data_IF_283451218583
#
_entry.id   IF_283451218583
#
_cell.length_a   1.000
_cell.length_b   1.000
_cell.length_c   1.000
_cell.angle_alpha   90.00
_cell.angle_beta   90.00
_cell.angle_gamma   90.00
#
_symmetry.space_group_name_H-M   'P 1'
#
loop_
_entity.id
_entity.type
_entity.pdbx_description
1 polymer ?
#
# COMPACT_ATOMS: atom_id res chain seq x y z
N UNK A 1 31.64 18.38 58.08
CA UNK A 1 32.31 16.82 57.31
C UNK A 1 31.06 16.78 56.33
N UNK A 2 31.93 15.95 55.28
CA UNK A 2 31.04 15.37 54.25
C UNK A 2 30.94 13.88 54.37
N UNK A 3 30.12 13.50 53.62
CA UNK A 3 29.84 12.31 53.22
C UNK A 3 29.41 11.48 51.84
N UNK A 4 30.06 10.38 51.32
CA UNK A 4 29.08 10.08 50.03
C UNK A 4 28.24 8.93 50.29
N UNK A 5 27.10 8.65 49.94
CA UNK A 5 26.10 7.82 50.04
C UNK A 5 26.49 6.62 49.56
N UNK A 6 27.54 6.64 49.05
CA UNK A 6 28.45 5.44 47.84
C UNK A 6 29.82 6.06 47.61
N UNK A 7 30.46 5.09 48.21
CA UNK A 7 32.02 5.59 47.64
C UNK A 7 32.67 4.59 46.91
N UNK A 8 32.02 4.20 46.10
CA UNK A 8 32.04 3.04 44.94
C UNK A 8 31.68 4.10 44.09
N UNK A 9 31.14 4.74 43.87
CA UNK A 9 30.70 5.41 42.61
C UNK A 9 31.38 7.40 43.15
N UNK A 10 31.82 7.67 43.85
CA UNK A 10 32.56 8.51 44.47
C UNK A 10 32.58 9.16 45.41
N UNK A 11 33.98 9.43 45.98
CA UNK A 11 34.61 9.71 47.50
C UNK A 11 34.83 11.60 47.29
N UNK A 12 34.38 12.05 48.93
CA UNK A 12 34.30 13.18 49.07
C UNK A 12 35.55 13.36 50.10
N UNK A 13 36.25 14.33 50.15
CA UNK A 13 37.42 14.79 51.31
C UNK A 13 37.10 16.17 52.12
N UNK A 14 37.60 15.92 52.87
CA UNK A 14 37.01 17.00 54.00
C UNK A 14 37.25 18.60 53.40
N UNK A 15 37.47 18.57 52.44
CA UNK A 15 37.41 19.92 51.83
C UNK A 15 35.90 20.32 51.09
N UNK A 16 35.36 18.89 50.84
CA UNK A 16 34.17 19.04 49.83
C UNK A 16 34.52 18.28 48.31
N UNK A 17 36.22 18.50 48.22
CA UNK A 17 36.48 18.06 46.81
C UNK A 17 35.93 16.52 46.57
N UNK A 18 34.85 15.80 45.18
CA UNK A 18 34.60 15.15 45.05
C UNK A 18 35.24 14.16 43.63
N UNK A 19 35.54 12.80 44.25
CA UNK A 19 36.62 11.98 43.26
C UNK A 19 35.90 11.36 42.96
N UNK A 20 35.44 11.19 41.64
CA UNK A 20 34.47 9.70 41.05
C UNK A 20 35.51 8.68 41.17
N UNK A 21 34.65 7.08 41.14
CA UNK A 21 35.56 6.08 41.34
C UNK A 21 35.05 5.15 40.33
N UNK A 22 34.06 5.25 40.43
CA UNK A 22 33.23 4.18 38.77
C UNK A 22 32.38 5.26 38.29
N UNK A 23 31.35 5.18 37.13
CA UNK A 23 30.47 5.27 36.59
C UNK A 23 29.24 4.82 37.65
N UNK A 24 28.16 5.50 37.75
CA UNK A 24 26.63 6.24 38.37
C UNK A 24 26.39 7.47 39.21
N UNK A 25 25.10 7.34 40.31
CA UNK A 25 24.82 7.98 40.37
C UNK A 25 25.19 7.82 42.12
N UNK A 26 25.51 8.90 42.93
CA UNK A 26 25.61 9.01 44.51
C UNK A 26 24.94 10.66 44.59
N UNK A 27 24.67 10.68 46.03
CA UNK A 27 24.14 11.63 47.01
C UNK A 27 25.75 12.09 47.58
N UNK A 28 26.31 13.92 47.32
CA UNK A 28 27.01 13.73 48.93
C UNK A 28 26.73 14.86 49.87
N UNK A 29 27.09 14.54 50.89
CA UNK A 29 26.30 15.27 51.96
C UNK A 29 27.12 16.16 52.46
N UNK A 30 27.21 17.60 52.90
CA UNK A 30 27.88 18.31 53.99
C UNK A 30 26.77 18.57 55.25
N UNK A 31 27.38 18.18 56.20
CA UNK A 31 26.96 17.76 57.74
C UNK A 31 27.60 18.69 58.40
N UNK A 32 26.72 19.88 58.93
CA UNK A 32 27.25 20.56 60.22
C UNK A 32 27.35 19.96 61.70
N UNK A 33 28.90 20.08 62.17
CA UNK A 33 28.70 20.13 63.16
C UNK A 33 28.05 20.78 64.36
N UNK A 34 27.60 21.45 63.77
CA UNK A 34 26.79 22.54 65.21
C UNK A 34 25.15 22.35 64.44
N UNK A 35 23.89 21.69 65.36
CA UNK A 35 22.93 21.43 64.71
C UNK A 35 22.47 20.11 63.84
N UNK A 36 23.74 19.90 63.45
CA UNK A 36 23.05 18.12 62.46
C UNK A 36 22.26 19.12 61.27
N UNK A 37 22.58 20.41 60.82
CA UNK A 37 22.43 20.65 59.61
C UNK A 37 22.47 19.89 58.09
N UNK A 38 22.19 19.75 57.47
CA UNK A 38 22.44 18.92 56.18
C UNK A 38 21.97 19.42 55.01
N UNK A 39 23.47 19.42 54.08
CA UNK A 39 22.81 19.92 52.36
C UNK A 39 23.14 18.90 51.53
N UNK A 40 22.30 18.21 50.20
CA UNK A 40 22.44 17.32 49.85
C UNK A 40 22.70 17.76 48.24
N UNK A 41 24.05 17.33 47.63
CA UNK A 41 23.85 17.28 46.24
C UNK A 41 24.22 15.90 45.78
N UNK A 42 23.17 15.52 44.64
CA UNK A 42 23.59 14.66 44.14
C UNK A 42 24.18 14.46 42.58
N UNK A 43 25.37 13.89 42.60
CA UNK A 43 26.81 13.86 42.01
C UNK A 43 26.62 12.14 40.89
N UNK A 44 26.71 12.77 39.78
CA UNK A 44 26.71 11.84 38.84
C UNK A 44 28.08 11.50 38.03
N UNK A 45 28.35 10.71 37.23
CA UNK A 45 29.48 10.31 35.93
C UNK A 45 28.75 9.52 35.26
N UNK A 46 28.65 10.18 33.98
CA UNK A 46 28.30 9.61 32.36
C UNK A 46 29.02 8.27 32.40
N UNK A 47 28.80 7.17 32.09
CA UNK A 47 30.03 5.84 31.81
C UNK A 47 30.63 6.46 30.12
N UNK A 48 31.43 6.09 29.95
CA UNK A 48 32.08 6.00 28.35
C UNK A 48 30.59 5.58 27.29
N UNK A 49 30.63 5.99 26.55
CA UNK A 49 29.68 5.80 25.72
C UNK A 49 29.69 5.43 24.08
N UNK A 50 31.38 5.76 23.67
CA UNK A 50 31.56 5.69 22.84
C UNK A 50 31.65 4.43 21.94
N UNK A 51 31.60 3.05 22.40
CA UNK A 51 31.32 2.02 21.81
C UNK A 51 29.39 1.79 21.26
N UNK A 52 28.80 2.83 22.15
CA UNK A 52 27.31 2.31 22.05
C UNK A 52 27.01 3.16 20.80
N UNK A 53 27.31 4.67 20.72
CA UNK A 53 27.10 5.39 20.07
C UNK A 53 27.86 5.04 18.69
N UNK A 54 28.77 4.33 18.03
CA UNK A 54 29.24 3.74 17.02
C UNK A 54 28.57 2.33 16.85
N UNK A 55 27.63 1.80 17.59
CA UNK A 55 27.06 0.32 17.29
C UNK A 55 25.48 1.22 16.85
N UNK A 56 25.02 2.52 17.45
CA UNK A 56 23.52 3.31 16.59
C UNK A 56 23.96 3.60 15.66
N UNK A 57 25.17 4.39 15.41
CA UNK A 57 25.36 4.98 14.77
C UNK A 57 25.80 3.74 13.25
N UNK A 58 26.13 2.92 13.27
CA UNK A 58 26.32 1.57 12.61
C UNK A 58 25.04 1.34 11.37
N UNK A 59 24.10 0.84 12.86
CA UNK A 59 22.32 0.97 12.28
C UNK A 59 21.72 1.42 12.19
N UNK A 60 21.60 2.95 12.27
CA UNK A 60 20.75 4.20 11.89
C UNK A 60 19.70 4.06 11.11
N UNK A 61 20.23 3.25 9.75
CA UNK A 61 19.58 3.15 8.72
C UNK A 61 19.19 1.96 8.66
N UNK A 62 19.00 1.21 8.97
CA UNK A 62 18.63 -0.04 9.31
C UNK A 62 16.94 -0.40 9.21
N UNK A 63 16.22 -0.67 8.67
CA UNK A 63 14.92 -1.24 8.44
C UNK A 63 14.84 -2.40 9.11
N UNK A 64 14.18 -2.29 10.19
CA UNK A 64 14.26 -4.13 10.89
C UNK A 64 13.07 -4.90 10.03
N UNK A 65 12.18 -4.15 9.20
CA UNK A 65 11.00 -4.93 8.44
C UNK A 65 11.62 -4.89 7.36
N UNK A 66 12.98 -5.75 6.33
CA UNK A 66 13.66 -6.14 5.83
C UNK A 66 14.17 -7.08 5.84
N UNK A 67 14.05 -7.60 7.27
CA UNK A 67 14.34 -8.83 7.70
C UNK A 67 13.58 -9.95 8.06
N UNK A 68 13.64 -11.74 8.41
CA UNK A 68 12.76 -12.29 9.06
C UNK A 68 12.03 -11.76 10.30
N UNK A 69 10.67 -11.98 10.52
CA UNK A 69 10.13 -11.26 11.73
C UNK A 69 10.88 -11.51 12.88
N UNK A 70 11.17 -12.70 13.29
CA UNK A 70 11.71 -12.91 14.29
C UNK A 70 13.36 -12.27 14.68
N UNK A 71 13.74 -12.14 13.70
CA UNK A 71 15.66 -11.56 13.75
C UNK A 71 14.83 -9.73 13.74
N UNK A 72 14.35 -9.73 13.23
CA UNK A 72 13.83 -8.00 12.56
C UNK A 72 13.07 -7.64 14.32
N UNK A 73 12.68 -7.96 15.08
CA UNK A 73 11.97 -7.63 16.03
C UNK A 73 12.77 -7.79 17.21
N UNK A 74 13.64 -8.80 17.33
CA UNK A 74 15.22 -8.56 18.06
C UNK A 74 15.99 -7.90 17.92
N UNK A 75 16.02 -7.45 16.60
CA UNK A 75 16.89 -5.93 16.21
C UNK A 75 16.24 -4.83 16.51
N UNK A 76 15.38 -4.45 16.86
CA UNK A 76 14.58 -3.39 16.58
C UNK A 76 14.76 -3.44 18.31
N UNK A 77 14.26 -4.14 19.10
CA UNK A 77 14.08 -4.03 20.94
C UNK A 77 15.76 -3.72 21.01
N UNK A 78 16.71 -4.65 20.81
CA UNK A 78 17.79 -3.98 20.87
C UNK A 78 18.58 -2.82 20.93
N UNK A 79 18.27 -1.95 19.88
CA UNK A 79 18.16 -0.75 19.08
C UNK A 79 17.29 0.05 19.71
N UNK A 80 16.19 0.01 20.48
CA UNK A 80 15.33 0.69 21.24
C UNK A 80 15.57 0.71 22.58
N UNK A 81 16.55 -0.17 23.28
CA UNK A 81 17.16 -0.19 24.39
C UNK A 81 18.28 0.34 24.32
N UNK A 82 19.37 0.39 23.35
CA UNK A 82 20.76 0.87 23.30
C UNK A 82 19.68 2.56 22.77
N UNK A 83 19.22 2.99 22.54
CA UNK A 83 18.89 4.78 22.55
C UNK A 83 18.32 4.74 23.94
N UNK A 84 17.67 4.12 24.99
CA UNK A 84 17.20 4.34 26.02
C UNK A 84 18.40 4.55 26.55
N UNK A 85 19.66 3.37 26.92
CA UNK A 85 20.79 3.84 27.61
C UNK A 85 21.24 4.36 27.06
N UNK A 86 21.46 4.97 25.83
CA UNK A 86 22.37 6.12 25.01
C UNK A 86 21.92 7.28 26.07
N UNK A 87 20.38 7.57 26.22
CA UNK A 87 20.12 8.86 26.57
C UNK A 87 19.47 9.07 28.37
N UNK A 88 19.91 7.87 28.96
CA UNK A 88 20.37 7.71 30.69
C UNK A 88 21.38 8.08 30.87
N UNK A 89 21.74 8.98 31.85
CA UNK A 89 23.10 9.64 32.77
C UNK A 89 22.77 8.69 33.64
N UNK A 90 21.68 7.87 34.01
CA UNK A 90 22.74 6.83 35.46
C UNK A 90 23.23 5.64 35.20
N UNK A 91 22.88 5.36 33.96
CA UNK A 91 23.39 4.27 33.58
C UNK A 91 24.89 3.79 33.97
N UNK A 92 25.50 2.32 34.73
CA UNK A 92 26.55 2.24 34.62
C UNK A 92 27.02 1.78 33.03
N UNK A 93 28.42 1.59 33.29
CA UNK A 93 29.23 1.45 32.38
C UNK A 93 29.19 -0.10 32.05
N UNK A 94 28.48 -0.90 32.89
CA UNK A 94 28.47 -2.53 32.51
C UNK A 94 26.79 -2.70 31.61
N UNK A 95 26.14 -1.80 31.83
CA UNK A 95 24.70 -1.49 31.20
C UNK A 95 24.81 -0.81 29.65
N UNK A 96 25.97 0.10 29.59
CA UNK A 96 26.27 0.97 28.28
C UNK A 96 27.03 -0.35 27.32
N UNK A 97 27.33 -1.00 28.03
CA UNK A 97 28.61 -2.01 27.58
C UNK A 97 27.52 -3.29 27.09
N UNK A 98 26.99 -3.26 27.50
CA UNK A 98 25.64 -4.35 27.44
C UNK A 98 24.47 -4.03 26.72
N UNK A 99 24.17 -2.99 26.33
CA UNK A 99 23.15 -2.36 25.42
C UNK A 99 24.26 -2.43 24.54
N UNK A 100 25.53 -2.40 24.14
CA UNK A 100 26.16 -2.37 23.19
C UNK A 100 26.55 -3.27 22.15
N UNK A 101 26.88 -4.18 23.23
CA UNK A 101 27.42 -5.65 22.63
C UNK A 101 25.48 -6.27 22.32
N UNK A 102 24.58 -5.85 22.58
CA UNK A 102 23.31 -6.46 22.73
C UNK A 102 23.21 -6.02 21.12
N UNK A 103 23.21 -4.75 20.41
CA UNK A 103 22.62 -4.32 19.47
C UNK A 103 23.40 -5.05 17.93
N UNK A 104 25.48 -4.79 18.73
CA UNK A 104 26.20 -5.88 17.62
C UNK A 104 25.76 -7.20 17.28
N UNK A 105 25.30 -7.70 18.27
CA UNK A 105 24.94 -9.12 18.06
C UNK A 105 23.41 -8.98 17.31
N UNK A 106 22.77 -8.46 17.68
CA UNK A 106 21.55 -8.62 17.35
C UNK A 106 21.54 -8.06 15.61
N UNK A 107 22.27 -6.96 15.27
CA UNK A 107 22.71 -6.72 14.11
C UNK A 107 23.65 -7.58 13.11
N UNK A 108 24.25 -8.33 13.91
CA UNK A 108 25.36 -8.95 12.82
C UNK A 108 24.32 -10.50 12.89
N UNK A 109 22.73 -10.67 13.65
CA UNK A 109 22.16 -12.03 13.23
C UNK A 109 21.21 -11.65 12.30
N UNK A 110 21.21 -9.91 11.89
CA UNK A 110 20.76 -10.15 10.45
C UNK A 110 20.78 -10.33 8.78
N UNK A 111 22.23 -10.66 9.28
CA UNK A 111 22.95 -10.74 7.98
C UNK A 111 22.12 -12.42 7.45
N UNK A 112 22.27 -12.05 6.39
CA UNK A 112 21.10 -13.57 5.95
C UNK A 112 19.70 -13.58 5.37
N UNK A 113 18.94 -12.75 6.41
CA UNK A 113 17.70 -13.18 6.65
C UNK A 113 16.84 -12.25 6.21
N UNK A 114 17.37 -11.08 4.98
CA UNK A 114 16.65 -10.60 4.24
C UNK A 114 15.54 -11.47 3.60
N UNK A 115 14.04 -10.30 3.89
CA UNK A 115 12.86 -10.84 3.02
C UNK A 115 12.76 -10.26 1.89
N UNK A 116 11.96 -10.84 1.35
CA UNK A 116 11.78 -10.53 -0.53
C UNK A 116 10.18 -10.04 0.05
N UNK A 117 10.37 -8.71 -0.32
CA UNK A 117 8.84 -7.90 -0.32
C UNK A 117 8.21 -8.48 -1.34
N UNK A 118 6.86 -8.63 -0.71
CA UNK A 118 5.70 -8.78 -2.07
C UNK A 118 5.38 -7.42 -2.54
N UNK A 119 5.52 -7.54 -4.21
CA UNK A 119 5.40 -6.57 -5.27
C UNK A 119 4.32 -6.36 -5.56
N UNK A 120 2.95 -7.41 -5.94
CA UNK A 120 1.77 -8.03 -6.32
C UNK A 120 1.62 -8.94 -6.14
N UNK A 121 -0.09 -9.11 -6.40
CA UNK A 121 -0.53 -10.58 -6.13
C UNK A 121 -1.17 -10.91 -7.83
N UNK A 122 -0.70 -12.15 -7.89
CA UNK A 122 -1.04 -12.50 -9.44
C UNK A 122 -2.37 -13.66 -8.57
N UNK A 123 -3.56 -13.19 -9.47
CA UNK A 123 -4.99 -13.87 -8.92
C UNK A 123 -4.70 -14.86 -10.67
N UNK A 124 -5.49 -16.22 -10.70
CA UNK A 124 -6.02 -17.31 -11.45
C UNK A 124 -7.19 -17.44 -10.92
N UNK A 125 -7.71 -18.28 -12.20
CA UNK A 125 -9.11 -18.66 -12.02
C UNK A 125 -9.68 -20.26 -12.80
N UNK A 126 -10.06 -20.99 -12.13
CA UNK A 126 -10.61 -22.11 -13.21
C UNK A 126 -11.98 -22.10 -12.95
N UNK A 127 -12.79 -22.04 -13.85
CA UNK A 127 -14.66 -22.20 -13.89
C UNK A 127 -14.91 -23.98 -14.23
N UNK A 128 -15.64 -24.17 -13.62
CA UNK A 128 -15.87 -25.21 -13.58
C UNK A 128 -17.99 -25.54 -13.98
N UNK A 129 -18.14 -26.53 -14.88
CA UNK A 129 -19.52 -26.98 -14.76
C UNK A 129 -20.05 -28.08 -14.03
N UNK A 130 -20.79 -28.51 -13.68
CA UNK A 130 -21.52 -29.51 -13.02
C UNK A 130 -22.02 -30.53 -13.60
N UNK A 131 -21.88 -31.64 -14.30
CA UNK A 131 -22.92 -32.75 -14.68
C UNK A 131 -23.52 -33.17 -13.55
N UNK A 132 -24.69 -32.79 -13.98
CA UNK A 132 -25.86 -33.15 -12.94
C UNK A 132 -26.04 -34.95 -12.81
N UNK A 133 -25.50 -35.44 -13.91
CA UNK A 133 -25.84 -36.94 -14.00
C UNK A 133 -25.07 -37.80 -13.72
N UNK A 134 -23.68 -37.22 -13.11
CA UNK A 134 -22.87 -37.87 -12.40
C UNK A 134 -22.18 -37.14 -11.04
N UNK A 135 -22.79 -36.14 -11.05
CA UNK A 135 -22.51 -35.38 -9.79
C UNK A 135 -21.15 -35.04 -9.74
N UNK A 136 -20.88 -34.82 -10.45
CA UNK A 136 -18.96 -34.69 -10.63
C UNK A 136 -19.00 -33.01 -11.38
N UNK A 137 -17.61 -32.06 -11.33
CA UNK A 137 -17.59 -30.91 -12.04
C UNK A 137 -16.72 -31.70 -12.83
N UNK A 138 -16.70 -30.55 -14.34
CA UNK A 138 -15.50 -30.61 -15.41
C UNK A 138 -15.22 -29.15 -15.68
N UNK A 139 -14.57 -28.91 -15.69
CA UNK A 139 -13.39 -27.64 -15.44
C UNK A 139 -13.43 -27.65 -17.33
N UNK A 140 -13.98 -25.88 -17.43
CA UNK A 140 -14.48 -25.65 -18.96
C UNK A 140 -13.15 -24.60 -19.24
N UNK A 141 -12.99 -23.66 -18.11
CA UNK A 141 -12.08 -22.62 -18.47
C UNK A 141 -10.87 -21.99 -17.72
N UNK A 142 -10.06 -21.25 -17.74
CA UNK A 142 -8.76 -21.15 -16.80
C UNK A 142 -7.94 -19.73 -17.48
N UNK A 143 -7.43 -19.42 -16.33
CA UNK A 143 -6.53 -18.23 -16.90
C UNK A 143 -5.77 -17.08 -15.52
N UNK A 144 -5.62 -15.76 -16.24
CA UNK A 144 -5.10 -15.21 -15.10
C UNK A 144 -6.40 -13.85 -15.29
N UNK A 145 -5.95 -13.24 -14.27
CA UNK A 145 -6.65 -12.02 -14.04
C UNK A 145 -5.81 -10.68 -14.01
N UNK A 146 -5.44 -9.68 -15.45
CA UNK A 146 -4.14 -8.62 -15.40
C UNK A 146 -4.62 -7.60 -14.57
N UNK A 147 -3.65 -6.90 -14.08
CA UNK A 147 -3.88 -5.51 -13.30
C UNK A 147 -5.17 -4.56 -14.14
N UNK A 148 -6.28 -4.00 -13.29
CA UNK A 148 -6.93 -3.12 -13.87
C UNK A 148 -8.33 -3.90 -14.40
N UNK A 149 -8.02 -5.35 -14.67
CA UNK A 149 -9.29 -5.83 -15.10
C UNK A 149 -10.23 -6.73 -14.32
N UNK A 150 -11.30 -6.81 -15.20
CA UNK A 150 -12.42 -7.12 -15.17
C UNK A 150 -12.72 -8.53 -15.17
N UNK A 151 -13.17 -9.68 -14.84
CA UNK A 151 -12.97 -10.53 -15.18
C UNK A 151 -14.28 -11.32 -15.62
N UNK A 152 -14.56 -10.93 -16.85
CA UNK A 152 -15.98 -11.32 -17.28
C UNK A 152 -15.97 -12.40 -18.65
N UNK A 153 -16.63 -13.59 -17.36
CA UNK A 153 -17.01 -14.86 -17.88
C UNK A 153 -18.29 -15.59 -18.21
N UNK A 154 -18.70 -15.70 -19.40
CA UNK A 154 -19.91 -16.16 -20.25
C UNK A 154 -19.95 -17.50 -20.10
N UNK A 155 -20.06 -17.49 -18.63
CA UNK A 155 -20.30 -19.23 -18.43
C UNK A 155 -21.56 -19.94 -19.59
N UNK A 156 -22.25 -19.11 -20.47
CA UNK A 156 -23.50 -19.78 -21.34
C UNK A 156 -22.50 -20.11 -22.39
N UNK A 157 -21.36 -19.70 -23.17
CA UNK A 157 -21.36 -19.58 -24.04
C UNK A 157 -19.73 -20.86 -24.09
N UNK A 158 -19.45 -21.40 -23.09
CA UNK A 158 -18.38 -22.51 -23.65
C UNK A 158 -18.87 -23.78 -23.33
N UNK A 159 -19.55 -24.22 -23.36
CA UNK A 159 -20.50 -25.62 -23.43
C UNK A 159 -20.71 -25.92 -21.91
N UNK A 160 -21.01 -24.42 -21.19
CA UNK A 160 -22.03 -24.65 -19.97
C UNK A 160 -23.52 -24.58 -20.82
N UNK A 161 -24.09 -25.61 -20.01
CA UNK A 161 -25.51 -26.09 -20.33
C UNK A 161 -26.89 -24.51 -20.47
N UNK A 162 -26.79 -24.21 -21.27
CA UNK A 162 -27.86 -22.87 -22.07
C UNK A 162 -27.96 -21.98 -20.55
N UNK A 163 -27.77 -21.76 -18.91
CA UNK A 163 -27.81 -21.30 -17.97
C UNK A 163 -27.00 -21.29 -17.12
N UNK A 164 -26.78 -19.98 -16.72
CA UNK A 164 -26.15 -19.92 -14.94
C UNK A 164 -26.60 -20.96 -14.60
N UNK A 165 -26.35 -22.17 -14.11
CA UNK A 165 -27.16 -23.56 -12.77
C UNK A 165 -26.33 -22.67 -11.49
N UNK A 166 -26.97 -23.55 -11.02
CA UNK A 166 -26.66 -23.03 -9.43
C UNK A 166 -25.07 -23.93 -8.94
N UNK A 167 -24.88 -24.77 -9.96
CA UNK A 167 -23.98 -25.80 -9.44
C UNK A 167 -23.22 -25.75 -10.64
N UNK A 168 -22.44 -24.18 -10.92
CA UNK A 168 -21.63 -23.90 -11.99
C UNK A 168 -20.59 -23.07 -10.58
N UNK A 169 -19.36 -23.34 -10.56
CA UNK A 169 -18.45 -22.29 -9.66
C UNK A 169 -17.26 -22.07 -10.53
N UNK A 170 -16.76 -21.04 -9.95
CA UNK A 170 -15.19 -20.11 -9.95
C UNK A 170 -14.72 -20.51 -8.81
N UNK A 171 -13.65 -20.98 -8.98
CA UNK A 171 -12.12 -20.59 -8.60
C UNK A 171 -11.52 -19.60 -8.69
N UNK A 172 -11.17 -19.04 -7.79
CA UNK A 172 -10.31 -18.10 -7.64
C UNK A 172 -9.16 -18.70 -6.47
N UNK A 173 -7.56 -18.62 -7.41
CA UNK A 173 -6.78 -18.56 -6.13
C UNK A 173 -5.43 -17.55 -6.82
N UNK A 174 -4.99 -16.98 -5.58
CA UNK A 174 -3.85 -16.27 -5.60
C UNK A 174 -2.46 -16.14 -5.07
N UNK A 175 -1.30 -15.79 -5.83
CA UNK A 175 -0.22 -16.27 -5.18
C UNK A 175 0.64 -15.04 -5.25
N UNK A 176 1.50 -14.34 -4.28
CA UNK A 176 2.20 -13.32 -4.00
C UNK A 176 3.72 -13.49 -4.74
N UNK A 177 4.08 -11.51 -5.65
CA UNK A 177 4.98 -12.36 -6.24
C UNK A 177 5.92 -11.49 -5.96
N UNK A 178 7.08 -11.21 -5.96
CA UNK A 178 7.94 -12.69 -6.23
C UNK A 178 7.64 -13.79 -5.60
N UNK A 179 7.69 -15.16 -5.95
CA UNK A 179 7.73 -16.23 -5.41
C UNK A 179 8.70 -16.28 -4.41
N UNK A 180 8.52 -16.81 -2.69
CA UNK A 180 9.12 -16.44 -1.73
C UNK A 180 8.66 -15.23 -1.16
N UNK A 181 8.07 -13.88 -1.40
CA UNK A 181 7.82 -12.81 -1.02
C UNK A 181 7.38 -13.32 0.29
N UNK A 182 7.68 -12.35 1.57
CA UNK A 182 6.81 -12.48 2.32
C UNK A 182 5.20 -12.51 3.09
N UNK A 183 4.99 -13.39 3.27
CA UNK A 183 3.48 -13.94 3.32
C UNK A 183 3.29 -14.67 5.07
N UNK A 184 2.35 -14.05 5.40
CA UNK A 184 1.39 -14.56 6.78
C UNK A 184 0.08 -14.95 6.32
N UNK A 185 -0.10 -15.04 5.21
CA UNK A 185 -1.44 -15.13 4.47
C UNK A 185 -2.14 -14.43 3.93
N UNK A 186 -2.95 -15.45 2.82
CA UNK A 186 -4.13 -14.27 1.54
C UNK A 186 -5.19 -14.42 2.06
N UNK A 187 -6.36 -13.55 2.48
CA UNK A 187 -7.52 -13.12 2.17
C UNK A 187 -8.14 -12.68 1.00
N UNK A 188 -9.48 -13.18 1.40
CA UNK A 188 -10.29 -12.66 0.32
C UNK A 188 -11.67 -11.97 0.99
N UNK A 189 -12.02 -11.07 0.66
CA UNK A 189 -13.42 -10.08 0.41
C UNK A 189 -14.30 -9.62 -0.45
N UNK A 190 -15.35 -9.95 -0.30
CA UNK A 190 -16.20 -9.76 -0.95
C UNK A 190 -16.92 -8.44 -0.92
N UNK A 191 -17.02 -7.03 -1.59
CA UNK A 191 -17.39 -6.39 -1.19
C UNK A 191 -19.11 -6.02 -1.52
N UNK A 192 -19.12 -6.13 -2.50
CA UNK A 192 -20.49 -6.10 -3.10
C UNK A 192 -20.90 -7.37 -4.23
N UNK A 193 -22.03 -7.62 -4.19
CA UNK A 193 -22.66 -8.76 -5.42
C UNK A 193 -23.56 -9.06 -5.58
N UNK A 194 -23.98 -9.01 -6.34
CA UNK A 194 -25.42 -9.57 -7.08
C UNK A 194 -25.72 -11.00 -7.42
N UNK A 195 -26.48 -11.58 -7.45
CA UNK A 195 -26.79 -13.22 -7.20
C UNK A 195 -25.77 -14.41 -7.69
N UNK A 196 -24.64 -13.63 -6.75
CA UNK A 196 -23.39 -14.62 -6.70
C UNK A 196 -23.65 -14.98 -5.14
N UNK A 197 -23.27 -16.41 -4.86
CA UNK A 197 -22.34 -16.40 -3.57
C UNK A 197 -21.08 -16.79 -3.50
N UNK A 198 -20.41 -16.33 -2.12
CA UNK A 198 -19.12 -16.56 -2.20
C UNK A 198 -18.61 -17.50 -1.06
N UNK A 199 -17.82 -18.34 -1.22
CA UNK A 199 -17.13 -18.84 -0.11
C UNK A 199 -15.65 -18.95 -0.14
N UNK A 200 -15.13 -19.37 0.89
CA UNK A 200 -14.22 -19.36 1.12
C UNK A 200 -13.51 -20.86 1.62
N UNK A 201 -12.92 -21.69 0.63
CA UNK A 201 -12.26 -22.98 0.98
C UNK A 201 -10.63 -23.16 0.65
N UNK A 202 -9.94 -23.56 1.41
CA UNK A 202 -8.59 -24.16 1.03
C UNK A 202 -8.00 -22.80 0.61
N UNK A 203 -7.92 -22.25 1.19
CA UNK A 203 -7.33 -20.50 0.71
C UNK A 203 -7.64 -19.69 -0.71
N UNK A 204 -8.96 -20.87 -1.03
CA UNK A 204 -9.33 -19.97 -2.69
C UNK A 204 -10.45 -19.13 -2.35
N UNK A 205 -11.09 -18.64 -2.95
CA UNK A 205 -12.38 -17.98 -3.19
C UNK A 205 -13.17 -18.84 -4.06
N UNK A 206 -14.40 -19.28 -3.78
CA UNK A 206 -15.34 -20.18 -4.48
C UNK A 206 -16.25 -18.97 -5.28
N UNK A 207 -16.77 -19.10 -6.17
CA UNK A 207 -17.63 -18.03 -6.81
C UNK A 207 -19.10 -18.93 -7.53
N UNK A 208 -20.23 -18.97 -6.99
CA UNK A 208 -21.36 -19.41 -7.94
C UNK A 208 -22.47 -18.71 -7.67
N UNK A 209 -23.11 -18.92 -9.02
CA UNK A 209 -24.24 -18.53 -9.08
C UNK A 209 -25.63 -18.54 -7.65
N UNK A 210 -25.91 -17.36 -7.21
CA UNK A 210 -26.92 -17.99 -6.64
C UNK A 210 -28.58 -18.48 -6.58
N UNK A 211 -28.60 -18.40 -8.22
CA UNK A 211 -30.25 -19.25 -9.10
C UNK A 211 -29.46 -19.44 -10.36
N UNK A 212 -30.28 -20.33 -11.31
CA UNK A 212 -30.24 -21.37 -12.64
C UNK A 212 -30.28 -19.59 -13.82
N UNK A 213 -31.13 -18.90 -13.19
CA UNK A 213 -31.59 -17.43 -14.58
C UNK A 213 -30.87 -15.90 -14.09
N UNK A 214 -29.75 -16.06 -13.16
CA UNK A 214 -29.45 -14.88 -12.82
C UNK A 214 -28.23 -14.48 -13.35
N UNK A 215 -27.94 -13.83 -13.87
CA UNK A 215 -26.48 -12.86 -14.17
C UNK A 215 -26.53 -12.36 -13.33
N UNK A 216 -25.03 -12.45 -12.69
CA UNK A 216 -24.29 -12.37 -11.54
C UNK A 216 -23.05 -11.32 -11.49
N UNK A 217 -22.78 -10.69 -10.34
CA UNK A 217 -20.90 -10.07 -10.56
C UNK A 217 -20.75 -10.09 -9.21
N UNK A 218 -19.89 -9.77 -8.57
CA UNK A 218 -19.19 -10.00 -7.28
C UNK A 218 -17.79 -9.00 -7.42
N UNK A 219 -17.51 -7.79 -6.65
CA UNK A 219 -16.45 -6.83 -6.07
C UNK A 219 -15.56 -7.83 -5.10
N UNK A 220 -14.62 -7.95 -5.71
CA UNK A 220 -13.48 -8.74 -4.56
C UNK A 220 -12.28 -8.05 -4.45
N UNK A 221 -11.82 -8.44 -2.80
CA UNK A 221 -10.42 -7.94 -2.67
C UNK A 221 -9.65 -9.05 -2.76
N UNK A 222 -8.40 -9.14 -2.86
CA UNK A 222 -7.28 -10.05 -2.35
C UNK A 222 -6.62 -9.53 -1.78
N UNK A 223 -6.00 -9.90 -0.46
CA UNK A 223 -5.22 -9.08 0.45
C UNK A 223 -4.03 -10.45 0.72
N UNK A 224 -2.59 -9.85 0.75
CA UNK A 224 -2.04 -10.59 1.44
C UNK A 224 -1.11 -9.70 2.31
N UNK A 225 -1.14 -10.63 4.11
CA UNK A 225 -0.61 -9.41 4.92
C UNK A 225 0.69 -10.50 5.26
N UNK A 226 1.89 -9.63 5.36
CA UNK A 226 2.72 -9.87 5.86
C UNK A 226 3.09 -10.13 7.03
N UNK A 227 4.61 -10.84 7.82
CA UNK A 227 4.54 -11.41 9.04
C UNK A 227 4.97 -9.99 10.34
N UNK A 228 4.44 -8.65 9.56
CA UNK A 228 5.09 -7.17 10.19
C UNK A 228 3.76 -7.08 10.39
N UNK A 229 2.18 -7.47 9.70
CA UNK A 229 1.25 -7.19 9.61
C UNK A 229 0.71 -5.78 7.93
N UNK A 230 2.06 -5.88 7.57
CA UNK A 230 1.77 -4.93 6.07
C UNK A 230 0.67 -5.63 5.22
N UNK A 231 -0.05 -4.75 4.81
CA UNK A 231 -0.87 -5.43 3.75
C UNK A 231 -0.67 -4.65 2.43
N UNK A 232 -0.68 -5.78 1.35
CA UNK A 232 -0.74 -5.64 -0.14
C UNK A 232 -2.20 -6.13 -0.55
N UNK A 233 -2.85 -5.07 -1.18
CA UNK A 233 -4.00 -5.64 -1.71
C UNK A 233 -4.19 -5.07 -3.03
N UNK A 234 -5.33 -6.38 -3.80
CA UNK A 234 -5.52 -5.88 -5.47
C UNK A 234 -7.46 -5.83 -5.28
N UNK A 235 -7.66 -5.47 -5.99
CA UNK A 235 -9.69 -5.38 -6.31
C UNK A 235 -9.63 -5.85 -8.02
N UNK A 236 -10.73 -6.24 -7.85
CA UNK A 236 -11.76 -6.66 -9.45
C UNK A 236 -12.73 -6.95 -9.44
N UNK A 237 -13.44 -6.69 -10.05
CA UNK A 237 -14.55 -7.18 -10.46
C UNK A 237 -14.88 -8.70 -11.67
N UNK A 238 -15.98 -9.67 -10.82
CA UNK A 238 -16.14 -11.23 -11.67
C UNK A 238 -17.49 -10.97 -12.42
N UNK A 239 -17.57 -11.14 -13.20
CA UNK A 239 -18.94 -10.98 -14.08
C UNK A 239 -19.02 -12.26 -14.23
N UNK A 240 -20.53 -12.80 -13.86
CA UNK A 240 -20.94 -13.79 -14.28
C UNK A 240 -21.88 -13.81 -14.99
N UNK A 241 -22.09 -13.83 -16.53
CA UNK A 241 -23.44 -13.44 -17.05
C UNK A 241 -23.02 -14.23 -18.50
N UNK A 242 -24.54 -14.40 -19.06
CA UNK A 242 -24.57 -14.40 -20.31
C UNK A 242 -24.21 -13.06 -20.89
N UNK A 243 -23.50 -12.36 -21.09
CA UNK A 243 -23.05 -10.78 -21.89
C UNK A 243 -24.78 -10.18 -22.03
N UNK A 244 -25.09 -9.29 -21.56
CA UNK A 244 -26.39 -8.79 -22.23
C UNK A 244 -26.00 -7.47 -23.05
N UNK A 245 -24.76 -7.08 -22.57
CA UNK A 245 -23.83 -5.76 -23.15
C UNK A 245 -23.23 -6.51 -24.09
N UNK A 246 -23.87 -5.88 -25.49
CA UNK A 246 -23.67 -6.17 -27.09
C UNK A 246 -22.47 -4.67 -27.25
N UNK A 247 -22.21 -3.98 -27.08
CA UNK A 247 -21.37 -2.53 -27.18
C UNK A 247 -21.64 -1.71 -26.28
N UNK A 248 -20.61 -0.42 -26.80
CA UNK A 248 -20.28 0.91 -26.12
C UNK A 248 -20.21 1.96 -27.18
N UNK A 249 -20.78 2.97 -26.99
CA UNK A 249 -20.54 4.22 -27.75
C UNK A 249 -20.55 5.38 -26.66
N UNK A 250 -19.69 6.31 -27.50
CA UNK A 250 -19.46 7.70 -27.16
C UNK A 250 -19.73 8.46 -27.72
N UNK A 251 -20.88 9.56 -26.88
CA UNK A 251 -21.24 10.75 -27.55
C UNK A 251 -20.49 11.75 -28.49
N UNK A 252 -19.14 11.59 -28.14
CA UNK A 252 -18.21 12.29 -28.79
C UNK A 252 -17.35 11.33 -29.50
N UNK A 253 -16.30 11.54 -30.20
CA UNK A 253 -15.39 10.65 -30.94
C UNK A 253 -13.76 11.43 -30.97
N UNK A 254 -13.97 12.93 -31.37
CA UNK A 254 -13.02 14.04 -31.22
C UNK A 254 -13.33 14.76 -30.20
N UNK A 255 -12.24 15.36 -29.51
CA UNK A 255 -12.11 16.33 -28.95
C UNK A 255 -11.21 17.45 -29.26
N UNK A 256 -11.38 18.75 -29.27
CA UNK A 256 -10.50 19.86 -29.07
C UNK A 256 -10.38 20.91 -28.60
N UNK A 257 -9.42 20.58 -27.74
CA UNK A 257 -9.21 21.22 -25.91
C UNK A 257 -7.91 22.23 -26.08
N UNK A 258 -8.75 23.78 -25.08
CA UNK A 258 -7.35 24.32 -24.88
C UNK A 258 -6.96 24.37 -23.33
N UNK A 259 -5.91 24.34 -22.95
CA UNK A 259 -4.53 23.33 -21.90
C UNK A 259 -5.20 24.60 -20.78
N UNK A 260 -6.05 25.56 -20.91
CA UNK A 260 -6.44 26.23 -20.07
C UNK A 260 -8.10 26.33 -19.87
N UNK A 261 -8.93 24.86 -20.81
CA UNK A 261 -10.17 24.52 -21.37
C UNK A 261 -10.56 24.36 -19.57
N UNK A 262 -12.03 24.60 -19.49
CA UNK A 262 -12.58 23.57 -17.99
C UNK A 262 -12.44 22.08 -19.00
N UNK A 263 -12.65 21.37 -17.73
CA UNK A 263 -12.65 19.97 -18.15
C UNK A 263 -14.02 19.19 -18.81
N UNK A 264 -14.36 18.47 -19.89
CA UNK A 264 -15.48 18.13 -20.85
C UNK A 264 -15.73 16.76 -20.20
N UNK A 265 -17.41 16.92 -20.33
CA UNK A 265 -17.77 15.58 -20.26
C UNK A 265 -18.01 14.67 -20.93
N UNK A 266 -17.42 13.29 -21.61
CA UNK A 266 -17.76 12.12 -22.40
C UNK A 266 -19.03 11.47 -21.48
N UNK A 267 -19.62 11.09 -22.85
CA UNK A 267 -20.90 9.85 -22.03
C UNK A 267 -21.03 8.60 -22.97
N UNK A 268 -20.89 7.82 -22.03
CA UNK A 268 -20.84 6.13 -22.57
C UNK A 268 -22.26 5.99 -22.72
N UNK A 269 -22.52 5.16 -24.09
CA UNK A 269 -23.96 4.58 -24.18
C UNK A 269 -23.79 3.05 -24.17
N UNK A 270 -23.92 2.16 -23.40
CA UNK A 270 -24.22 0.80 -23.47
C UNK A 270 -25.41 -0.01 -24.58
N UNK A 271 -24.89 -0.51 -25.37
CA UNK A 271 -25.58 -1.28 -25.95
C UNK A 271 -25.73 -2.49 -25.51
N UNK A 272 -27.51 -3.20 -25.83
CA UNK A 272 -27.66 -3.96 -25.09
C UNK A 272 -29.16 -4.48 -25.14
N UNK A 273 -29.27 -5.75 -23.92
CA UNK A 273 -30.53 -5.67 -23.75
C UNK A 273 -30.93 -4.92 -22.37
N UNK A 274 -32.29 -5.02 -22.58
CA UNK A 274 -33.15 -3.70 -21.34
C UNK A 274 -32.83 -4.77 -19.34
N UNK A 275 -32.18 -5.96 -20.05
CA UNK A 275 -31.89 -6.58 -18.40
C UNK A 275 -30.13 -6.35 -18.34
N UNK A 276 -29.99 -5.11 -18.58
CA UNK A 276 -28.23 -4.71 -18.05
C UNK A 276 -28.20 -5.14 -16.33
N UNK A 277 -27.87 -6.02 -15.75
CA UNK A 277 -27.26 -6.05 -14.78
C UNK A 277 -26.26 -5.60 -14.29
N UNK A 278 -24.85 -5.15 -14.93
CA UNK A 278 -23.84 -4.61 -14.27
C UNK A 278 -22.82 -4.18 -15.62
N UNK A 279 -23.54 -2.33 -15.50
CA UNK A 279 -23.34 -0.92 -16.39
C UNK A 279 -21.45 -0.94 -16.06
N UNK A 280 -21.50 -0.50 -15.29
CA UNK A 280 -19.76 -0.44 -15.05
C UNK A 280 -19.08 0.07 -16.29
N UNK A 281 -19.00 0.61 -16.54
CA UNK A 281 -17.59 0.85 -17.24
C UNK A 281 -15.73 1.56 -16.75
N UNK A 282 -14.87 1.08 -17.05
CA UNK A 282 -13.81 2.05 -17.22
C UNK A 282 -12.66 2.68 -18.22
N UNK A 283 -11.98 3.79 -17.71
CA UNK A 283 -12.01 4.82 -18.59
C UNK A 283 -10.56 4.51 -18.58
N UNK A 284 -9.30 5.06 -19.60
CA UNK A 284 -8.42 5.19 -19.72
C UNK A 284 -7.70 6.29 -20.44
N UNK A 285 -6.54 6.62 -20.46
CA UNK A 285 -5.86 7.70 -20.85
C UNK A 285 -4.99 7.00 -21.64
N UNK A 286 -4.38 7.38 -22.55
CA UNK A 286 -2.69 6.63 -23.15
C UNK A 286 -1.96 7.55 -23.14
N UNK A 287 -2.14 8.65 -22.63
CA UNK A 287 -1.15 9.60 -22.19
C UNK A 287 -1.66 10.97 -21.16
N UNK A 288 -1.53 10.47 -19.99
CA UNK A 288 -2.30 11.25 -18.90
C UNK A 288 -1.60 12.68 -18.78
N UNK A 289 -0.52 12.74 -19.13
CA UNK A 289 0.27 14.23 -19.57
C UNK A 289 -0.21 15.14 -20.07
N UNK A 290 -1.29 14.82 -21.04
CA UNK A 290 -1.74 15.44 -22.16
C UNK A 290 -3.08 15.68 -21.86
N UNK A 291 -3.82 14.61 -21.28
CA UNK A 291 -5.38 14.59 -20.74
C UNK A 291 -5.15 13.68 -19.86
N UNK A 292 -6.19 13.80 -18.59
CA UNK A 292 -6.68 12.54 -17.55
C UNK A 292 -7.90 12.74 -17.66
N UNK A 293 -8.43 11.26 -17.61
CA UNK A 293 -10.07 11.10 -17.39
C UNK A 293 -10.48 10.81 -16.19
N UNK A 294 -11.86 10.80 -15.63
CA UNK A 294 -12.16 10.41 -14.19
C UNK A 294 -13.43 10.20 -14.50
N UNK A 295 -14.03 8.85 -14.77
CA UNK A 295 -15.89 9.18 -14.41
C UNK A 295 -16.42 9.69 -16.10
N UNK A 296 -15.39 9.62 -17.53
CA UNK A 296 -15.49 10.26 -18.78
C UNK A 296 -15.64 11.77 -18.44
N UNK A 297 -15.34 12.71 -16.93
CA UNK A 297 -14.45 13.74 -17.06
C UNK A 297 -13.12 13.87 -17.96
N UNK A 298 -13.25 14.28 -18.48
CA UNK A 298 -12.06 14.46 -19.69
C UNK A 298 -11.29 16.01 -18.90
N UNK A 299 -10.27 15.86 -18.29
CA UNK A 299 -8.90 17.01 -18.21
C UNK A 299 -7.94 17.24 -18.61
N UNK A 300 -8.09 18.35 -19.73
CA UNK A 300 -6.63 18.87 -20.46
C UNK A 300 -6.05 19.30 -19.38
N UNK A 301 -4.28 18.54 -19.53
CA UNK A 301 -3.06 18.91 -18.86
C UNK A 301 -1.98 19.94 -19.47
N UNK A 302 -1.92 19.23 -20.18
CA UNK A 302 -0.59 20.07 -21.50
C UNK A 302 -0.74 19.67 -22.26
N UNK A 303 -0.07 20.45 -23.66
CA UNK A 303 0.04 20.90 -25.21
C UNK A 303 0.03 19.21 -25.73
N UNK A 304 -0.45 18.43 -26.65
CA UNK A 304 -0.43 17.07 -27.40
C UNK A 304 -1.66 16.04 -27.62
N UNK A 305 -1.58 15.18 -27.96
CA UNK A 305 -2.55 13.80 -28.48
C UNK A 305 -2.36 12.98 -27.72
N UNK A 306 -3.91 12.87 -27.10
CA UNK A 306 -3.84 11.29 -26.32
C UNK A 306 -5.20 10.78 -27.09
N UNK A 307 -5.78 9.22 -26.51
CA UNK A 307 -6.78 9.00 -26.83
C UNK A 307 -7.25 8.53 -25.42
N UNK A 308 -8.44 8.84 -25.28
CA UNK A 308 -9.30 8.29 -23.86
C UNK A 308 -9.92 7.54 -24.58
N UNK A 309 -10.50 6.02 -23.82
CA UNK A 309 -11.28 5.00 -23.98
C UNK A 309 -11.72 4.41 -22.67
N UNK A 310 -13.00 4.32 -23.48
CA UNK A 310 -13.92 3.30 -21.94
C UNK A 310 -13.65 2.34 -22.40
N UNK A 311 -14.03 1.28 -21.52
CA UNK A 311 -14.21 0.01 -21.17
C UNK A 311 -15.17 -0.83 -20.75
N UNK A 312 -16.22 -1.26 -21.07
CA UNK A 312 -17.20 -1.80 -20.44
C UNK A 312 -16.53 -3.09 -19.50
N UNK A 313 -17.13 -3.22 -18.30
CA UNK A 313 -16.72 -4.61 -17.47
C UNK A 313 -17.36 -5.78 -17.63
N UNK A 314 -18.57 -5.54 -18.39
CA UNK A 314 -19.53 -6.79 -19.03
C UNK A 314 -18.42 -6.73 -20.63
N UNK A 315 -18.02 -7.86 -20.63
CA UNK A 315 -17.99 -8.24 -22.17
C UNK A 315 -16.93 -7.59 -23.26
N UNK A 316 -15.90 -6.71 -22.21
CA UNK A 316 -14.82 -5.98 -22.51
C UNK A 316 -14.68 -5.29 -23.97
N UNK A 317 -15.83 -4.48 -24.04
CA UNK A 317 -16.42 -4.09 -25.24
C UNK A 317 -15.63 -2.38 -24.95
N UNK A 318 -15.06 -1.84 -26.44
CA UNK A 318 -14.24 -0.73 -25.80
C UNK A 318 -15.02 0.28 -26.97
N UNK A 319 -14.74 1.99 -26.56
CA UNK A 319 -14.84 3.05 -27.57
C UNK A 319 -14.11 4.28 -27.84
N UNK A 320 -13.12 4.87 -28.30
CA UNK A 320 -12.51 5.79 -28.04
C UNK A 320 -13.21 6.64 -28.84
N UNK A 321 -12.05 7.96 -27.91
CA UNK A 321 -11.97 9.53 -28.40
C UNK A 321 -10.84 9.81 -28.47
N UNK A 322 -10.39 10.42 -29.75
CA UNK A 322 -9.39 11.15 -29.82
C UNK A 322 -9.48 12.57 -29.15
N UNK A 323 -8.26 13.11 -28.44
CA UNK A 323 -8.15 14.34 -27.69
C UNK A 323 -6.84 14.97 -28.26
N UNK A 324 -7.25 16.15 -29.18
CA UNK A 324 -5.77 16.93 -29.20
C UNK A 324 -6.08 18.71 -28.04
N UNK A 325 -4.89 18.35 -27.27
CA UNK A 325 -4.98 19.62 -26.77
C UNK A 325 -4.07 20.76 -26.99
N UNK A 326 -4.22 22.06 -26.91
CA UNK A 326 -3.33 22.92 -27.96
C UNK A 326 -3.18 23.96 -26.86
N UNK A 327 -2.40 24.82 -27.35
CA UNK A 327 -2.07 26.36 -26.45
C UNK A 327 -3.38 27.33 -26.27
N UNK A 328 -3.49 27.73 -25.37
CA UNK A 328 -4.30 29.11 -25.25
C UNK A 328 -3.85 30.46 -25.73
N UNK A 329 -3.77 30.62 -26.78
CA UNK A 329 -3.11 32.01 -26.97
C UNK A 329 -4.03 33.56 -26.78
N UNK A 330 -5.31 33.07 -26.24
CA UNK A 330 -5.93 34.36 -26.56
C UNK A 330 -5.81 35.60 -25.45
N UNK A 331 -5.40 35.46 -24.13
CA UNK A 331 -4.58 36.50 -24.14
C UNK A 331 -3.32 36.94 -24.55
N UNK A 332 -2.43 36.75 -25.07
CA UNK A 332 -1.63 36.93 -26.26
C UNK A 332 -2.29 38.06 -27.60
N UNK A 333 -3.44 37.14 -27.79
CA UNK A 333 -3.59 37.44 -28.78
C UNK A 333 -4.89 38.85 -28.78
N UNK A 334 -5.40 38.91 -27.43
CA UNK A 334 -5.99 39.94 -27.07
C UNK A 334 -5.20 41.44 -26.56
N UNK A 335 -4.20 40.90 -26.00
CA UNK A 335 -2.71 41.81 -26.44
C UNK A 335 -1.98 42.50 -27.12
N UNK A 336 -2.15 41.74 -28.41
CA UNK A 336 -1.97 41.61 -29.82
C UNK A 336 -2.45 42.78 -30.17
N UNK A 337 -4.07 42.80 -30.29
CA UNK A 337 -5.10 43.72 -30.82
C UNK A 337 -4.80 44.64 -29.87
N UNK A 338 -4.68 44.96 -28.77
CA UNK A 338 -4.59 46.47 -28.23
C UNK A 338 -3.37 47.76 -28.58
N UNK A 339 -2.63 46.23 -28.74
CA UNK A 339 -1.26 47.13 -29.18
C UNK A 339 -1.47 47.61 -30.57
N UNK A 340 -2.25 46.98 -31.42
CA UNK A 340 -2.29 47.36 -32.62
C UNK A 340 -2.81 48.35 -33.01
N UNK A 341 -4.19 48.44 -32.12
CA UNK A 341 -5.38 50.00 -31.71
C UNK A 341 -4.22 50.98 -31.75
N UNK A 342 -3.12 51.10 -30.61
CA UNK A 342 -2.59 52.33 -29.81
C UNK A 342 -1.61 52.53 -31.10
N UNK A 343 -1.10 51.48 -32.02
CA UNK A 343 0.17 51.81 -32.85
C UNK A 343 -1.10 52.98 -34.01
N UNK A 344 -1.82 52.62 -34.53
CA UNK A 344 -2.92 53.12 -35.63
C UNK A 344 -3.43 54.11 -34.86
N UNK A 345 -3.22 54.67 -33.54
CA UNK A 345 -3.87 55.90 -33.08
C UNK A 345 -2.80 57.04 -32.80
N UNK A 346 -1.62 56.57 -33.10
CA UNK A 346 -0.65 56.95 -32.58
C UNK A 346 0.55 57.54 -34.12
N UNK A 347 -0.25 57.17 -35.45
CA UNK A 347 -0.01 57.45 -36.89
C UNK A 347 -1.18 58.66 -37.35
#
# INVERSE_FOLDING_TARGET
YWESDNENIATVDDKGLVTFVSTGATTVRAIAYDGGYTATCSVSTGGDRSALQAALEKYKDTDYQDYEYTVGITFKQAYEEAQSVMNDNTKTQDEINQAAQALIEAGAALEGHQVIKAQTIDVSYVGYSRNTAIGSYNQRTSGTIGDNDALSIDLSKNGYANTLHENNKLELSAAVVPAGADSNGISWTVDDSKNIKATQTDGKLVLSPSSASANGWAKVTVTNTDHYSRTLSRSFTVVMSGSVISGVSLDQTQLNLLVTQKPVQLNATLAGSSNKTFNDVTWTSSNPAVATVENGLVTPVDVGDCTITVKTLDGGYTATCAVTVRADYSVLEAKYAEYQILVNQAK
#
